data_IF_828112624376
#
_entry.id   IF_828112624376
#
_cell.length_a   1.000
_cell.length_b   1.000
_cell.length_c   1.000
_cell.angle_alpha   90.00
_cell.angle_beta   90.00
_cell.angle_gamma   90.00
#
_symmetry.space_group_name_H-M   'P 1'
#
loop_
_entity.id
_entity.type
_entity.pdbx_description
1 polymer ?
#
# COMPACT_ATOMS: atom_id res chain seq x y z
N UNK A 1 1.84 20.04 15.76
CA UNK A 1 1.67 20.03 14.61
C UNK A 1 1.97 18.70 13.79
N UNK A 2 3.20 18.48 13.97
CA UNK A 2 4.57 17.43 12.96
C UNK A 2 3.75 16.13 13.53
N UNK A 3 3.18 15.52 14.71
CA UNK A 3 3.32 14.25 14.98
C UNK A 3 1.48 13.77 14.38
N UNK A 4 0.95 14.34 14.43
CA UNK A 4 -0.76 14.38 13.83
C UNK A 4 -0.50 13.75 12.05
N UNK A 5 0.17 15.13 11.23
CA UNK A 5 1.14 14.96 10.29
C UNK A 5 1.43 13.36 10.29
N UNK A 6 2.66 12.85 11.33
CA UNK A 6 3.37 11.31 11.41
C UNK A 6 2.02 10.77 11.07
N UNK A 7 0.85 10.12 12.33
CA UNK A 7 -0.13 9.85 12.34
C UNK A 7 -0.89 9.47 11.29
N UNK A 8 -1.20 10.90 10.81
CA UNK A 8 -1.84 10.73 9.91
C UNK A 8 -1.49 9.78 8.39
N UNK A 9 -0.40 10.17 7.80
CA UNK A 9 0.54 9.85 6.50
C UNK A 9 0.43 7.99 7.30
N UNK A 10 0.68 7.91 8.18
CA UNK A 10 0.82 6.24 8.60
C UNK A 10 -0.10 5.48 8.15
N UNK A 11 -1.52 6.50 8.87
CA UNK A 11 -2.96 5.50 8.50
C UNK A 11 -3.34 5.81 7.10
N UNK A 12 -3.28 6.84 6.53
CA UNK A 12 -3.26 6.77 5.06
C UNK A 12 -2.42 5.36 3.90
N UNK A 13 -1.18 5.02 4.57
CA UNK A 13 -0.36 4.05 4.01
C UNK A 13 -1.09 2.93 4.44
N UNK A 14 -1.83 2.69 5.86
CA UNK A 14 -2.22 1.50 6.19
C UNK A 14 -3.39 1.33 5.39
N UNK A 15 -3.99 2.04 5.37
CA UNK A 15 -5.30 2.16 4.90
C UNK A 15 -5.20 1.79 3.25
N UNK A 16 -4.30 2.39 2.33
CA UNK A 16 -4.01 2.14 1.08
C UNK A 16 -3.51 0.37 1.08
N UNK A 17 -2.46 0.01 1.77
CA UNK A 17 -1.92 -0.78 1.86
C UNK A 17 -3.26 -1.97 1.85
N UNK A 18 -4.32 -2.31 3.01
CA UNK A 18 -5.19 -3.35 3.14
C UNK A 18 -6.21 -3.41 1.51
N UNK A 19 -6.60 -1.94 0.74
CA UNK A 19 -7.33 -1.78 -0.22
C UNK A 19 -6.13 -2.56 -1.18
N UNK A 20 -5.25 -2.11 -1.54
CA UNK A 20 -4.26 -3.02 -2.14
C UNK A 20 -4.30 -4.89 -1.92
N UNK A 21 -4.15 -5.07 -0.41
CA UNK A 21 -4.56 -6.50 -0.13
C UNK A 21 -5.76 -7.16 -0.78
N UNK A 22 -6.84 -6.49 -0.41
CA UNK A 22 -8.04 -6.68 -0.57
C UNK A 22 -8.05 -7.10 -1.73
N UNK A 23 -8.09 -5.77 -2.94
CA UNK A 23 -7.66 -6.22 -4.46
C UNK A 23 -7.03 -7.29 -4.90
N UNK A 24 -5.70 -7.62 -4.33
CA UNK A 24 -4.85 -8.52 -4.91
C UNK A 24 -5.76 -9.85 -4.46
N UNK A 25 -6.31 -10.23 -3.16
CA UNK A 25 -7.30 -11.00 -2.82
C UNK A 25 -8.24 -11.41 -3.79
N UNK A 26 -9.59 -10.13 -4.87
CA UNK A 26 -10.02 -10.53 -5.17
C UNK A 26 -9.61 -10.97 -6.81
N UNK A 27 -7.88 -10.09 -7.13
CA UNK A 27 -7.63 -10.87 -8.36
C UNK A 27 -6.94 -12.91 -8.72
N UNK A 28 -6.78 -12.41 -6.67
CA UNK A 28 -5.88 -14.23 -7.00
C UNK A 28 -6.96 -15.19 -6.73
N UNK A 29 -8.48 -14.86 -6.42
CA UNK A 29 -9.29 -16.10 -6.02
C UNK A 29 -10.52 -15.77 -7.42
N UNK A 30 -9.79 -15.07 -8.74
CA UNK A 30 -10.41 -14.51 -9.93
C UNK A 30 -10.38 -16.29 -10.75
N UNK A 31 -11.31 -16.92 -11.42
CA UNK A 31 -11.12 -18.02 -11.86
C UNK A 31 -9.91 -17.76 -13.10
N UNK A 32 -9.25 -18.83 -13.67
CA UNK A 32 -8.53 -18.69 -14.87
C UNK A 32 -9.02 -19.67 -16.18
N UNK A 33 -9.24 -18.82 -17.26
CA UNK A 33 -9.56 -19.30 -18.50
C UNK A 33 -10.19 -18.31 -19.80
N UNK A 34 -10.47 -19.02 -20.81
CA UNK A 34 -10.61 -18.33 -22.29
C UNK A 34 -12.37 -16.96 -22.09
N UNK A 35 -13.01 -17.83 -21.21
CA UNK A 35 -14.37 -16.54 -21.28
C UNK A 35 -14.33 -15.41 -19.56
N UNK A 36 -12.85 -15.94 -19.04
CA UNK A 36 -12.81 -15.01 -17.75
C UNK A 36 -13.29 -13.63 -17.44
N UNK A 37 -12.62 -13.05 -18.43
CA UNK A 37 -12.50 -11.47 -19.22
C UNK A 37 -14.08 -11.14 -18.89
N UNK A 38 -14.91 -11.89 -19.48
CA UNK A 38 -16.12 -10.97 -19.13
C UNK A 38 -17.19 -11.28 -17.86
N UNK A 39 -16.35 -12.16 -16.88
CA UNK A 39 -17.02 -12.11 -15.84
C UNK A 39 -17.33 -10.23 -15.22
N UNK A 40 -18.11 -10.26 -14.68
CA UNK A 40 -18.43 -9.09 -14.30
C UNK A 40 -18.57 -9.12 -12.38
N UNK A 41 -18.05 -8.58 -11.96
CA UNK A 41 -17.88 -8.64 -10.34
C UNK A 41 -17.89 -7.24 -9.51
N UNK A 42 -18.69 -7.18 -9.16
CA UNK A 42 -19.58 -6.05 -8.12
C UNK A 42 -18.80 -4.36 -9.11
N UNK A 43 -19.48 -4.92 -10.53
CA UNK A 43 -19.71 -4.00 -11.96
C UNK A 43 -18.50 -3.50 -12.13
N UNK A 44 -17.34 -4.39 -11.93
CA UNK A 44 -15.97 -4.59 -12.68
C UNK A 44 -15.88 -5.70 -13.62
N UNK A 45 -14.92 -5.64 -14.56
CA UNK A 45 -14.16 -6.83 -15.30
C UNK A 45 -13.19 -7.27 -14.51
N UNK A 46 -12.30 -8.26 -14.76
CA UNK A 46 -11.06 -8.74 -13.87
C UNK A 46 -9.97 -7.63 -14.53
N UNK A 47 -10.19 -7.22 -16.08
CA UNK A 47 -9.04 -5.54 -16.17
C UNK A 47 -9.11 -4.73 -15.49
N UNK A 48 -10.95 -4.51 -14.91
CA UNK A 48 -11.17 -3.49 -14.03
C UNK A 48 -10.35 -3.39 -13.29
N UNK A 49 -10.59 -4.85 -12.22
CA UNK A 49 -9.67 -5.17 -10.92
C UNK A 49 -8.55 -4.93 -10.68
N UNK A 50 -7.76 -5.26 -11.79
CA UNK A 50 -6.32 -5.15 -12.32
C UNK A 50 -5.60 -4.08 -12.05
N UNK A 51 -6.31 -2.76 -12.76
CA UNK A 51 -5.88 -1.86 -12.56
C UNK A 51 -6.63 -1.29 -11.66
N UNK A 52 -7.17 -1.53 -10.46
CA UNK A 52 -7.53 -0.83 -9.24
C UNK A 52 -6.78 -1.04 -8.24
N UNK A 53 -5.94 -2.24 -8.75
CA UNK A 53 -5.40 -3.00 -7.95
C UNK A 53 -3.80 -2.68 -8.08
N UNK A 54 -3.39 -2.12 -9.09
CA UNK A 54 -2.36 -1.77 -9.56
C UNK A 54 -2.34 0.07 -9.22
N UNK A 55 -3.38 0.77 -9.28
CA UNK A 55 -3.31 1.59 -8.80
C UNK A 55 -3.13 2.05 -6.90
N UNK A 56 -3.91 1.29 -6.51
CA UNK A 56 -3.67 0.45 -4.75
C UNK A 56 -2.57 0.34 -4.55
N UNK A 57 -1.88 -0.24 -5.59
CA UNK A 57 -0.25 -0.79 -4.98
C UNK A 57 0.54 0.28 -5.22
N UNK A 58 0.23 1.09 -6.06
CA UNK A 58 1.48 2.21 -6.35
C UNK A 58 1.35 3.34 -5.41
N UNK A 59 0.24 3.68 -5.07
CA UNK A 59 0.18 5.03 -4.61
C UNK A 59 0.25 4.75 -2.73
N UNK A 60 0.42 3.71 -2.21
CA UNK A 60 0.92 3.21 -1.05
C UNK A 60 2.81 2.97 -0.91
N UNK A 61 3.05 2.54 -2.12
CA UNK A 61 4.72 3.01 -1.96
C UNK A 61 4.99 4.37 -2.00
N UNK A 62 4.61 5.08 -2.91
CA UNK A 62 4.72 6.43 -2.96
C UNK A 62 4.77 6.95 -1.37
N UNK A 63 3.06 7.16 -0.60
CA UNK A 63 2.81 7.34 0.74
C UNK A 63 4.38 6.90 1.62
N UNK A 64 4.41 5.52 1.80
CA UNK A 64 5.23 5.06 2.20
C UNK A 64 6.85 5.90 2.33
N UNK A 65 7.24 5.94 0.54
CA UNK A 65 8.99 6.72 0.96
C UNK A 65 8.55 8.26 1.28
N UNK A 66 7.29 8.98 1.41
CA UNK A 66 6.94 9.61 2.33
C UNK A 66 7.07 9.98 3.14
N UNK A 67 6.31 9.11 4.09
CA UNK A 67 6.64 8.38 5.51
C UNK A 67 7.53 7.92 6.27
N UNK A 68 8.75 7.71 5.18
CA UNK A 68 10.15 7.40 5.50
C UNK A 68 10.90 8.82 5.57
N UNK A 69 10.77 9.31 4.72
CA UNK A 69 11.29 10.57 4.37
C UNK A 69 11.12 11.84 5.72
N UNK A 70 9.66 11.94 5.87
CA UNK A 70 9.54 12.45 7.42
C UNK A 70 9.56 11.86 8.73
N UNK A 71 9.69 10.79 8.75
CA UNK A 71 10.72 9.71 10.09
C UNK A 71 12.11 9.76 9.91
N UNK A 72 12.54 10.09 8.63
CA UNK A 72 14.43 9.78 8.58
C UNK A 72 15.30 10.71 9.89
N UNK A 73 14.52 11.07 10.68
CA UNK A 73 15.14 11.48 11.96
C UNK A 73 15.29 10.87 13.46
N UNK A 74 14.04 10.42 13.01
CA UNK A 74 14.37 9.03 14.25
C UNK A 74 14.62 7.96 13.67
N UNK A 75 14.99 7.70 12.65
CA UNK A 75 15.61 6.43 12.08
C UNK A 75 17.16 6.39 12.28
N UNK A 76 17.52 7.94 12.09
CA UNK A 76 19.15 8.34 12.42
C UNK A 76 19.53 8.20 13.41
N UNK A 77 18.67 8.64 14.46
CA UNK A 77 18.63 8.54 16.25
C UNK A 77 18.73 7.12 16.32
N UNK A 78 18.24 6.00 16.10
CA UNK A 78 18.09 4.91 16.44
C UNK A 78 19.07 4.16 15.81
N UNK A 79 19.92 4.76 14.33
CA UNK A 79 21.38 4.02 14.03
C UNK A 79 22.22 4.26 15.03
N UNK A 80 22.39 5.45 15.35
CA UNK A 80 23.15 6.13 16.08
C UNK A 80 23.14 5.40 17.33
N UNK A 81 21.85 5.11 17.96
CA UNK A 81 22.11 4.26 19.21
C UNK A 81 23.05 2.95 18.79
N UNK A 82 22.45 2.14 18.30
CA UNK A 82 22.93 0.93 17.69
C UNK A 82 24.32 1.33 17.39
N UNK A 83 25.09 1.87 16.90
CA UNK A 83 26.69 2.57 16.65
C UNK A 83 27.16 2.94 18.03
N UNK A 84 26.52 3.50 18.91
CA UNK A 84 27.09 3.80 19.90
C UNK A 84 26.75 2.74 21.33
N UNK A 85 26.53 1.66 21.34
CA UNK A 85 25.96 0.71 22.40
C UNK A 85 27.50 -0.42 21.95
N UNK A 86 28.42 -0.51 21.27
CA UNK A 86 29.71 -0.98 21.21
C UNK A 86 30.66 -0.36 21.47
#
# INVERSE_FOLDING_TARGET
MLMKIRIAIFALALLLGILSLATGLILYFWPHGPRTGQLVFLGFTKNGWAELHTWFSILPLIVIAVHLAVNRTSIRMYWKYLKGSG
#
